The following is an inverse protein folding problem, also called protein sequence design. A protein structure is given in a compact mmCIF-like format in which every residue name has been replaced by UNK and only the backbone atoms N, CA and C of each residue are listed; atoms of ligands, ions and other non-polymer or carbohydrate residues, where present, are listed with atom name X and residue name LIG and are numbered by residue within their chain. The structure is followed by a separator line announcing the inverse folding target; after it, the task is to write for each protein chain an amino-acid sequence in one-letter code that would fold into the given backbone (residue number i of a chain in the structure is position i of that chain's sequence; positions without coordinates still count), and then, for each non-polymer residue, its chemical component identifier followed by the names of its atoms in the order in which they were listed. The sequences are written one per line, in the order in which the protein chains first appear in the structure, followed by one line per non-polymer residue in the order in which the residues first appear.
data_IF_036545574172
#
_entry.id   IF_036545574172
#
_cell.length_a   1.000
_cell.length_b   1.000
_cell.length_c   1.000
_cell.angle_alpha   90.00
_cell.angle_beta   90.00
_cell.angle_gamma   90.00
#
_symmetry.space_group_name_H-M   'P 1'
#
loop_
_entity.id
_entity.type
_entity.pdbx_description
1 polymer ?
#
# COMPACT_ATOMS: atom_id res chain seq x y z
N UNK A 1 -1.96 0.45 -54.33
CA UNK A 1 -1.92 2.26 -54.23
C UNK A 1 -1.42 2.00 -52.61
N UNK A 2 -0.58 2.24 -52.17
CA UNK A 2 -0.14 3.25 -51.55
C UNK A 2 -0.84 3.91 -50.31
N UNK A 3 -0.39 3.66 -49.25
CA UNK A 3 -0.39 5.04 -48.16
C UNK A 3 0.02 4.31 -46.96
N UNK A 4 1.16 4.73 -46.57
CA UNK A 4 2.27 5.07 -45.58
C UNK A 4 2.46 5.53 -44.41
N UNK A 5 1.79 5.62 -42.88
CA UNK A 5 2.37 6.47 -42.34
C UNK A 5 2.93 5.59 -40.93
N UNK A 6 4.09 6.03 -40.41
CA UNK A 6 4.79 5.56 -39.54
C UNK A 6 5.22 6.76 -38.25
N UNK A 7 4.42 6.28 -37.55
CA UNK A 7 4.94 7.03 -35.87
C UNK A 7 6.33 6.69 -34.65
N UNK A 8 7.29 7.15 -35.14
CA UNK A 8 7.61 8.20 -34.23
C UNK A 8 8.59 7.73 -32.93
N UNK A 9 9.64 7.79 -33.37
CA UNK A 9 10.75 7.63 -32.44
C UNK A 9 11.45 8.66 -31.57
N UNK A 10 11.25 8.71 -30.17
CA UNK A 10 11.83 9.95 -29.57
C UNK A 10 13.19 9.60 -28.87
N UNK A 11 14.32 10.02 -29.55
CA UNK A 11 15.96 9.41 -29.08
C UNK A 11 15.98 10.77 -28.15
N UNK A 12 16.91 10.51 -27.45
CA UNK A 12 17.35 11.39 -26.18
C UNK A 12 18.19 12.95 -27.22
N UNK A 13 18.29 13.89 -26.90
CA UNK A 13 18.62 14.69 -26.94
C UNK A 13 19.60 15.61 -25.88
N UNK A 14 20.68 14.88 -26.43
CA UNK A 14 22.44 15.98 -25.99
C UNK A 14 22.15 17.04 -25.93
N UNK A 15 22.11 18.26 -25.32
CA UNK A 15 21.91 19.69 -25.63
C UNK A 15 23.37 19.64 -24.99
N UNK A 16 24.01 19.63 -26.33
CA UNK A 16 25.58 21.16 -26.22
C UNK A 16 25.26 22.40 -26.68
N UNK A 17 25.52 23.04 -25.79
CA UNK A 17 25.56 24.65 -25.58
C UNK A 17 27.04 24.96 -26.10
N UNK A 18 26.91 25.11 -27.57
CA UNK A 18 27.71 26.24 -28.20
C UNK A 18 27.25 27.39 -27.59
N UNK A 19 27.83 28.36 -27.27
CA UNK A 19 27.49 30.34 -27.48
C UNK A 19 28.97 30.69 -27.85
N UNK A 20 28.36 31.94 -28.92
CA UNK A 20 29.58 32.30 -30.10
C UNK A 20 30.09 33.22 -29.42
N UNK A 21 31.62 33.90 -29.10
CA UNK A 21 32.27 35.14 -28.71
C UNK A 21 31.93 36.10 -29.68
N UNK A 22 31.41 37.53 -29.10
CA UNK A 22 31.27 38.67 -29.78
C UNK A 22 32.39 39.91 -28.77
N UNK A 23 33.13 39.65 -29.77
CA UNK A 23 34.07 40.65 -28.74
C UNK A 23 33.95 42.00 -29.17
N UNK A 24 34.17 42.98 -27.91
CA UNK A 24 34.22 44.57 -27.91
C UNK A 24 35.05 44.52 -26.59
N UNK A 25 35.87 45.34 -26.99
CA UNK A 25 37.32 45.33 -26.19
C UNK A 25 36.97 45.87 -24.84
N UNK A 26 37.99 45.69 -23.90
CA UNK A 26 38.14 45.99 -22.04
C UNK A 26 38.74 44.76 -21.62
N UNK A 27 40.05 44.63 -21.51
CA UNK A 27 41.10 44.48 -20.19
C UNK A 27 40.57 43.45 -18.85
N UNK A 28 40.58 42.38 -18.78
CA UNK A 28 40.91 41.20 -18.05
C UNK A 28 40.78 41.71 -16.23
N UNK A 29 39.80 41.00 -16.00
CA UNK A 29 39.79 39.98 -14.73
C UNK A 29 38.73 39.41 -14.67
N UNK A 30 39.16 37.95 -14.29
CA UNK A 30 38.31 36.46 -13.82
C UNK A 30 37.03 36.60 -13.50
N UNK A 31 36.34 36.06 -14.16
CA UNK A 31 35.21 35.46 -13.72
C UNK A 31 35.60 34.20 -13.05
N UNK A 32 35.54 33.87 -12.18
CA UNK A 32 36.07 32.73 -11.13
C UNK A 32 34.60 31.66 -11.20
N UNK A 33 35.32 30.17 -12.04
CA UNK A 33 33.82 29.38 -12.18
C UNK A 33 33.99 29.28 -10.43
N UNK A 34 32.47 28.94 -10.07
CA UNK A 34 31.48 28.44 -9.27
C UNK A 34 32.10 27.23 -9.13
N UNK A 35 32.85 26.50 -8.10
CA UNK A 35 33.14 24.78 -8.05
C UNK A 35 31.79 24.07 -7.83
N UNK A 36 31.22 23.39 -8.76
CA UNK A 36 30.09 22.60 -8.62
C UNK A 36 30.29 21.95 -7.19
N UNK A 37 29.11 22.71 -5.97
CA UNK A 37 28.61 22.34 -4.94
C UNK A 37 28.93 20.50 -5.19
N UNK A 38 29.60 20.15 -4.30
CA UNK A 38 29.80 18.46 -3.82
C UNK A 38 27.91 18.20 -4.10
N UNK A 39 27.85 17.28 -4.84
CA UNK A 39 26.11 16.48 -4.85
C UNK A 39 26.29 15.47 -4.16
N UNK A 40 26.37 15.46 -2.70
CA UNK A 40 26.38 14.27 -1.86
C UNK A 40 25.29 13.11 -2.48
N UNK A 41 25.78 12.72 -3.40
CA UNK A 41 24.94 11.36 -4.32
C UNK A 41 24.38 10.56 -2.26
N UNK A 42 23.27 10.51 -1.98
CA UNK A 42 22.78 9.87 -1.07
C UNK A 42 22.77 8.76 -1.56
N UNK A 43 22.85 7.66 -0.97
CA UNK A 43 22.86 6.59 -1.67
C UNK A 43 21.45 6.23 -0.99
N UNK A 44 21.13 5.25 -2.17
CA UNK A 44 19.60 5.54 -2.28
C UNK A 44 19.77 4.53 -1.34
N UNK A 45 18.90 4.18 -0.26
CA UNK A 45 18.80 3.66 0.72
C UNK A 45 17.90 2.10 0.00
N UNK A 46 17.82 0.93 0.70
CA UNK A 46 17.06 0.02 0.02
C UNK A 46 15.42 0.29 0.28
N UNK A 47 15.10 1.00 -0.39
CA UNK A 47 13.64 1.48 -0.10
C UNK A 47 12.77 0.05 -0.20
N UNK A 48 12.46 -0.67 0.94
CA UNK A 48 11.59 -1.76 0.27
C UNK A 48 10.07 -1.06 -0.06
N UNK A 49 9.83 -1.74 -1.37
CA UNK A 49 8.48 -1.30 -2.04
C UNK A 49 7.36 -1.08 -1.26
N UNK A 50 6.76 -0.46 -1.32
CA UNK A 50 4.98 -0.33 0.09
C UNK A 50 4.32 -1.78 -1.03
N UNK A 51 4.10 -3.31 -0.48
CA UNK A 51 3.58 -4.10 -0.84
C UNK A 51 2.22 -3.91 -0.28
N UNK A 52 0.85 -4.84 -1.03
CA UNK A 52 0.01 -4.89 -0.90
C UNK A 52 -0.53 -6.48 -0.58
N UNK A 53 -0.41 -7.00 0.74
CA UNK A 53 -0.89 -8.50 1.25
C UNK A 53 -2.32 -8.76 1.78
N UNK A 54 -2.44 -9.60 0.70
CA UNK A 54 -4.08 -10.18 1.60
C UNK A 54 -3.78 -11.20 2.49
N UNK A 55 -4.93 -11.66 3.30
CA UNK A 55 -4.92 -12.80 5.04
C UNK A 55 -6.30 -12.94 5.16
N UNK A 56 -6.74 -13.96 4.65
CA UNK A 56 -7.74 -14.35 5.10
C UNK A 56 -7.73 -15.37 6.96
N UNK A 57 -8.82 -14.79 7.53
CA UNK A 57 -8.62 -15.54 9.12
C UNK A 57 -10.96 -15.30 9.54
N UNK A 58 -10.65 -16.86 10.14
CA UNK A 58 -12.45 -17.36 10.62
C UNK A 58 -12.24 -17.07 11.90
N UNK A 59 -13.53 -16.34 12.37
CA UNK A 59 -13.74 -16.41 13.59
C UNK A 59 -15.39 -16.95 13.33
N UNK A 60 -15.79 -17.58 14.90
CA UNK A 60 -17.44 -17.97 15.07
C UNK A 60 -17.98 -17.23 15.86
N UNK A 61 -19.07 -16.78 15.17
CA UNK A 61 -20.34 -16.13 16.17
C UNK A 61 -21.52 -17.22 16.54
N UNK A 62 -22.49 -16.76 17.83
CA UNK A 62 -23.40 -17.58 17.96
C UNK A 62 -24.80 -16.86 16.81
N UNK A 63 -25.79 -17.37 16.67
CA UNK A 63 -26.77 -16.69 15.96
C UNK A 63 -28.09 -17.81 16.85
N UNK A 64 -28.65 -17.59 17.29
CA UNK A 64 -29.92 -18.19 18.16
C UNK A 64 -29.02 -19.60 19.05
N UNK A 65 -29.42 -20.59 18.95
CA UNK A 65 -28.64 -22.03 18.94
C UNK A 65 -27.45 -22.46 18.81
N UNK A 66 -27.52 -21.78 17.75
CA UNK A 66 -26.10 -22.39 16.19
C UNK A 66 -24.85 -21.45 16.11
N UNK A 67 -23.81 -22.12 16.19
CA UNK A 67 -22.72 -21.52 15.85
C UNK A 67 -22.15 -21.51 14.42
N UNK A 68 -21.87 -20.36 14.00
CA UNK A 68 -22.04 -19.92 12.55
C UNK A 68 -20.10 -19.66 12.54
N UNK A 69 -19.57 -20.10 11.22
CA UNK A 69 -18.32 -19.26 10.97
C UNK A 69 -18.52 -18.13 9.46
N UNK A 70 -17.76 -16.85 10.13
CA UNK A 70 -17.63 -16.10 9.22
C UNK A 70 -16.15 -16.12 8.79
N UNK A 71 -15.88 -15.98 7.51
CA UNK A 71 -14.43 -15.67 7.12
C UNK A 71 -13.86 -14.40 7.08
N UNK A 72 -13.20 -13.32 7.29
CA UNK A 72 -12.58 -12.51 7.07
C UNK A 72 -11.50 -11.94 6.43
N UNK A 73 -11.41 -11.27 5.12
CA UNK A 73 -10.28 -11.04 4.69
C UNK A 73 -9.56 -9.84 4.11
N UNK A 74 -8.95 -9.49 5.37
CA UNK A 74 -8.00 -7.98 4.67
C UNK A 74 -7.09 -8.08 4.19
N UNK A 75 -7.25 -6.94 3.18
CA UNK A 75 -6.30 -6.49 2.48
C UNK A 75 -5.53 -5.15 2.96
N UNK A 76 -3.94 -4.99 3.10
CA UNK A 76 -2.84 -4.52 3.88
C UNK A 76 -1.97 -3.83 2.63
N UNK A 77 -1.91 -2.72 2.70
CA UNK A 77 -0.24 -2.11 2.58
C UNK A 77 0.61 -2.57 3.75
N UNK A 78 1.51 -2.82 3.17
CA UNK A 78 2.99 -2.78 4.28
C UNK A 78 3.95 -1.79 3.89
N UNK A 79 5.12 -1.81 4.41
CA UNK A 79 6.00 -0.61 4.25
C UNK A 79 7.28 -0.97 5.00
N UNK A 80 8.27 -1.00 4.59
CA UNK A 80 9.39 -0.92 5.28
C UNK A 80 9.82 0.44 6.31
N UNK A 81 9.87 -0.13 7.70
CA UNK A 81 9.99 1.23 8.69
C UNK A 81 12.08 1.33 8.60
N UNK A 82 12.35 2.06 8.38
CA UNK A 82 14.01 2.50 9.13
C UNK A 82 14.34 2.11 9.96
N UNK A 83 13.31 2.86 10.58
CA UNK A 83 13.06 3.09 12.70
C UNK A 83 12.96 1.59 13.05
N UNK A 84 12.09 0.79 12.69
CA UNK A 84 12.05 -0.65 13.47
C UNK A 84 12.98 -1.56 13.06
N UNK A 85 13.14 -1.25 11.83
CA UNK A 85 14.38 -2.53 11.05
C UNK A 85 13.41 -3.78 10.17
N UNK A 86 12.07 -3.06 9.87
CA UNK A 86 11.14 -4.23 9.45
C UNK A 86 9.79 -3.70 8.58
N UNK A 87 9.59 -4.65 7.78
CA UNK A 87 7.86 -4.26 7.47
C UNK A 87 7.11 -4.46 8.61
N UNK A 88 6.16 -3.16 8.19
CA UNK A 88 4.83 -2.58 8.97
C UNK A 88 3.87 -2.02 8.29
N UNK A 89 2.75 -2.39 8.97
CA UNK A 89 1.77 -1.83 8.14
C UNK A 89 1.26 -0.36 7.54
N UNK A 90 1.40 0.18 6.54
CA UNK A 90 0.80 1.14 5.97
C UNK A 90 -0.24 1.56 6.38
N UNK A 91 -0.89 0.67 5.72
CA UNK A 91 -2.37 1.15 5.89
C UNK A 91 -3.44 0.01 5.21
N UNK A 92 -4.81 0.05 5.51
CA UNK A 92 -6.13 -1.04 5.18
C UNK A 92 -6.58 -1.04 3.79
N UNK A 93 -6.40 -1.68 2.69
CA UNK A 93 -7.34 -1.09 1.32
C UNK A 93 -8.37 -2.19 1.36
N UNK A 94 -8.85 -3.10 2.11
CA UNK A 94 -9.87 -3.31 2.66
C UNK A 94 -10.59 -4.86 3.28
N UNK A 95 -11.27 -4.60 4.04
CA UNK A 95 -11.92 -5.37 4.89
C UNK A 95 -13.33 -6.28 4.19
N UNK A 96 -13.25 -6.97 3.86
CA UNK A 96 -14.52 -8.25 3.52
C UNK A 96 -14.86 -9.15 4.23
N UNK A 97 -16.06 -9.81 4.80
CA UNK A 97 -16.43 -10.69 5.33
C UNK A 97 -17.85 -11.72 4.77
N UNK A 98 -17.68 -12.50 4.97
CA UNK A 98 -18.59 -13.91 3.91
C UNK A 98 -18.88 -14.92 5.35
N UNK A 99 -20.00 -15.62 5.76
CA UNK A 99 -20.33 -16.76 6.19
C UNK A 99 -19.95 -17.57 5.85
N UNK A 100 -19.42 -18.94 5.76
CA UNK A 100 -18.74 -20.10 5.55
C UNK A 100 -19.37 -21.40 5.65
N UNK A 101 -19.91 -21.64 6.59
CA UNK A 101 -20.98 -22.73 7.30
C UNK A 101 -22.17 -22.15 8.08
N UNK A 102 -23.16 -22.94 7.78
CA UNK A 102 -24.90 -22.68 7.99
C UNK A 102 -25.38 -22.28 6.81
N UNK A 103 -26.48 -22.23 6.78
CA UNK A 103 -27.67 -21.88 5.86
C UNK A 103 -27.92 -20.78 5.48
N UNK A 104 -27.83 -19.97 6.62
CA UNK A 104 -28.07 -18.02 6.26
C UNK A 104 -27.18 -17.53 5.27
N UNK A 105 -27.91 -16.60 5.63
CA UNK A 105 -27.08 -15.42 4.85
C UNK A 105 -26.52 -13.87 5.52
N UNK A 106 -25.08 -13.92 4.71
CA UNK A 106 -24.52 -12.53 6.04
C UNK A 106 -24.37 -11.37 4.93
N UNK A 107 -25.00 -10.37 5.55
CA UNK A 107 -24.98 -8.65 5.18
C UNK A 107 -23.74 -8.31 6.30
N UNK A 108 -22.35 -7.65 5.58
CA UNK A 108 -21.13 -7.10 6.68
C UNK A 108 -22.16 -5.67 6.06
N UNK A 109 -22.11 -4.59 7.59
CA UNK A 109 -22.26 -3.48 7.57
C UNK A 109 -21.34 -2.13 7.41
N UNK A 110 -20.25 -2.73 8.41
CA UNK A 110 -19.02 -1.97 8.37
C UNK A 110 -17.81 -2.83 9.10
N UNK A 111 -16.43 -2.47 9.29
CA UNK A 111 -15.71 -2.61 10.01
C UNK A 111 -15.27 -1.06 10.46
N UNK A 112 -14.26 -1.72 12.58
CA UNK A 112 -13.85 -0.46 12.31
C UNK A 112 -12.15 -1.85 12.84
N UNK A 113 -11.09 -0.94 13.28
CA UNK A 113 -9.55 -1.07 13.61
C UNK A 113 -9.44 -0.46 14.82
N UNK A 114 -8.27 -1.08 15.19
CA UNK A 114 -7.07 -0.97 16.44
C UNK A 114 -5.83 -1.16 15.82
N UNK A 115 -4.68 -0.35 16.27
CA UNK A 115 -3.28 -0.22 15.65
C UNK A 115 -2.63 -0.94 16.30
N UNK A 116 -2.40 -1.82 17.16
CA UNK A 116 -1.71 -2.22 18.42
C UNK A 116 -0.17 -3.17 18.09
N UNK A 117 0.71 -2.92 19.68
CA UNK A 117 2.21 -3.79 19.29
C UNK A 117 3.02 -3.07 18.22
N UNK A 118 2.77 -1.52 18.80
CA UNK A 118 3.55 -0.84 17.87
C UNK A 118 3.41 -0.74 16.26
N UNK A 119 2.59 -0.90 16.23
CA UNK A 119 1.99 -0.62 14.67
C UNK A 119 1.59 -1.87 13.82
N UNK A 120 2.13 -3.20 14.22
CA UNK A 120 2.29 -4.77 13.75
C UNK A 120 1.49 -5.05 13.54
N UNK A 121 0.37 -4.96 14.40
CA UNK A 121 -0.80 -5.81 14.66
C UNK A 121 -2.48 -5.07 14.27
N UNK A 122 -3.17 -5.60 13.65
CA UNK A 122 -4.47 -5.27 13.36
C UNK A 122 -5.65 -5.79 14.30
N UNK A 123 -6.62 -4.91 14.88
CA UNK A 123 -7.42 -5.87 15.77
C UNK A 123 -8.42 -5.18 14.46
N UNK A 124 -9.00 -6.14 14.16
CA UNK A 124 -10.11 -5.60 13.07
C UNK A 124 -11.72 -6.09 13.34
N UNK A 125 -12.45 -5.07 13.76
CA UNK A 125 -14.10 -5.29 14.09
C UNK A 125 -14.86 -5.42 13.36
N UNK A 126 -15.47 -6.56 12.58
CA UNK A 126 -16.48 -6.87 11.40
C UNK A 126 -18.20 -6.57 12.47
N UNK A 127 -18.55 -5.78 11.66
CA UNK A 127 -20.40 -6.08 11.62
C UNK A 127 -20.90 -6.33 10.84
N UNK A 128 -22.40 -6.31 10.99
CA UNK A 128 -23.17 -7.34 10.24
C UNK A 128 -23.92 -7.72 10.61
N UNK A 129 -25.19 -8.38 9.95
CA UNK A 129 -26.40 -8.68 10.06
C UNK A 129 -26.25 -10.13 9.46
N UNK A 130 -26.13 -11.08 10.84
CA UNK A 130 -27.03 -12.59 9.60
C UNK A 130 -27.97 -13.12 9.66
N UNK A 131 -28.58 -13.60 9.02
CA UNK A 131 -30.32 -13.61 8.53
C UNK A 131 -30.61 -15.44 8.50
N UNK A 132 -31.18 -16.04 9.00
CA UNK A 132 -31.44 -17.45 8.95
C UNK A 132 -32.85 -17.70 9.61
N UNK A 133 -33.45 -18.13 8.59
CA UNK A 133 -35.22 -19.01 8.97
C UNK A 133 -36.18 -17.51 8.79
N UNK A 134 -35.86 -16.43 8.48
CA UNK A 134 -36.47 -15.10 8.31
C UNK A 134 -36.57 -14.56 9.86
N UNK A 135 -35.43 -14.96 10.43
CA UNK A 135 -34.66 -13.74 11.77
C UNK A 135 -33.41 -13.41 11.41
N UNK A 136 -32.96 -11.89 11.69
CA UNK A 136 -32.05 -11.55 12.08
C UNK A 136 -31.60 -11.15 13.35
N UNK A 137 -30.15 -11.55 12.85
CA UNK A 137 -29.04 -11.16 14.29
C UNK A 137 -28.08 -10.25 13.78
N UNK A 138 -27.80 -8.83 14.43
CA UNK A 138 -26.56 -8.26 14.66
C UNK A 138 -25.67 -8.65 15.14
N UNK A 139 -24.22 -8.73 14.87
CA UNK A 139 -23.41 -9.68 14.85
C UNK A 139 -21.92 -8.79 14.65
N UNK A 140 -21.28 -8.71 15.71
CA UNK A 140 -19.85 -7.77 15.81
C UNK A 140 -18.71 -9.50 16.11
N UNK A 141 -18.02 -9.18 15.04
CA UNK A 141 -16.84 -10.69 15.16
C UNK A 141 -15.33 -9.43 15.38
N UNK A 142 -14.34 -10.49 16.00
CA UNK A 142 -12.72 -9.73 15.77
C UNK A 142 -12.16 -10.69 15.61
N UNK A 143 -11.30 -10.55 14.25
CA UNK A 143 -10.51 -10.76 14.03
C UNK A 143 -8.94 -10.35 14.11
N UNK A 144 -7.43 -10.45 14.23
CA UNK A 144 -6.40 -9.88 14.71
C UNK A 144 -5.26 -9.98 13.26
N UNK A 145 -4.45 -9.82 13.09
CA UNK A 145 -3.90 -9.94 11.89
C UNK A 145 -2.58 -9.49 11.91
N UNK A 146 -1.51 -9.81 11.92
CA UNK A 146 0.26 -9.82 12.13
C UNK A 146 0.91 -9.39 11.07
N UNK A 147 1.61 -8.07 11.03
CA UNK A 147 2.68 -7.85 10.28
C UNK A 147 4.06 -8.27 10.42
N UNK A 148 4.50 -9.50 9.78
CA UNK A 148 5.91 -10.01 9.84
C UNK A 148 6.85 -9.21 9.59
N UNK A 149 8.09 -9.21 9.70
CA UNK A 149 9.33 -8.52 9.58
C UNK A 149 9.33 -8.87 8.07
N UNK A 150 8.79 -9.63 7.47
CA UNK A 150 9.13 -9.95 5.96
C UNK A 150 8.09 -9.45 4.87
N UNK A 151 7.06 -8.21 5.80
CA UNK A 151 6.04 -8.25 5.02
C UNK A 151 4.66 -9.07 4.76
N UNK A 152 4.83 -10.50 5.16
CA UNK A 152 3.61 -11.31 5.16
C UNK A 152 2.96 -10.80 6.12
N UNK A 153 1.28 -11.21 5.88
CA UNK A 153 0.66 -10.95 7.24
C UNK A 153 -0.10 -12.24 7.86
N UNK A 154 -0.05 -12.69 9.31
CA UNK A 154 -0.03 -13.71 9.90
C UNK A 154 -1.53 -13.65 10.51
#
# INVERSE_FOLDING_TARGET
MRGKVVGRVKKGVLATLLATIVALGGEHASFALIPQQNVVKLKAGNITPQSVVSKTKSASFKAGQTTQTLSITGTFETQYSDVHKRQMFAGIKSINSKVTSGIGSWKQTGYEYQLIDGGRTYVIYVSGTYTIGGQSYSVTVSVEFYCNADGSVG
#
